data_IF_319147799635
#
_entry.id   IF_319147799635
#
_cell.length_a   1.000
_cell.length_b   1.000
_cell.length_c   1.000
_cell.angle_alpha   90.00
_cell.angle_beta   90.00
_cell.angle_gamma   90.00
#
_symmetry.space_group_name_H-M   'P 1'
#
loop_
_entity.id
_entity.type
_entity.pdbx_description
1 polymer ?
#
# COMPACT_ATOMS: atom_id res chain seq x y z
N UNK A 1 -5.58 -7.01 -16.08
CA UNK A 1 -6.84 -8.27 -15.53
C UNK A 1 -6.79 -9.10 -14.93
N UNK A 2 -6.06 -10.33 -14.51
CA UNK A 2 -6.23 -10.54 -13.16
C UNK A 2 -6.18 -9.86 -11.88
N UNK A 3 -5.35 -9.66 -12.06
CA UNK A 3 -5.20 -8.73 -10.45
C UNK A 3 -5.34 -7.21 -10.37
N UNK A 4 -6.20 -6.26 -11.73
CA UNK A 4 -7.71 -5.68 -11.49
C UNK A 4 -8.64 -6.53 -11.12
N UNK A 5 -8.85 -7.16 -11.31
CA UNK A 5 -10.25 -7.97 -11.05
C UNK A 5 -9.84 -8.18 -9.21
N UNK A 6 -8.72 -8.74 -9.15
CA UNK A 6 -8.70 -8.81 -7.48
C UNK A 6 -8.88 -7.50 -6.53
N UNK A 7 -7.71 -6.58 -7.47
CA UNK A 7 -7.93 -4.84 -6.60
C UNK A 7 -9.73 -4.50 -6.10
N UNK A 8 -10.45 -4.68 -7.35
CA UNK A 8 -11.87 -4.40 -7.36
C UNK A 8 -12.76 -5.47 -6.26
N UNK A 9 -12.27 -6.27 -6.34
CA UNK A 9 -12.90 -7.78 -5.34
C UNK A 9 -12.18 -7.12 -3.72
N UNK A 10 -11.52 -6.68 -3.71
CA UNK A 10 -11.10 -6.46 -2.40
C UNK A 10 -11.28 -4.74 -1.98
N UNK A 11 -11.85 -4.12 -3.02
CA UNK A 11 -12.13 -2.54 -3.02
C UNK A 11 -13.98 -2.99 -2.33
N UNK A 12 -14.20 -3.58 -3.36
CA UNK A 12 -16.20 -4.40 -2.89
C UNK A 12 -16.17 -4.43 -1.29
N UNK A 13 -15.38 -5.36 -1.11
CA UNK A 13 -15.17 -6.45 0.06
C UNK A 13 -14.97 -4.69 1.14
N UNK A 14 -14.51 -4.20 1.35
CA UNK A 14 -13.60 -3.21 2.04
C UNK A 14 -15.33 -2.28 2.08
N UNK A 15 -15.65 -1.82 1.08
CA UNK A 15 -16.94 -0.75 0.77
C UNK A 15 -18.56 -1.80 1.87
N UNK A 16 -18.28 -3.35 1.60
CA UNK A 16 -19.44 -3.50 1.96
C UNK A 16 -19.45 -3.49 3.85
N UNK A 17 -18.28 -3.87 3.93
CA UNK A 17 -17.69 -3.87 5.83
C UNK A 17 -17.92 -2.59 6.52
N UNK A 18 -18.02 -1.31 5.47
CA UNK A 18 -18.04 -0.01 5.80
C UNK A 18 -19.48 -0.27 5.93
N UNK A 19 -20.13 -0.43 5.19
CA UNK A 19 -21.56 -0.35 5.09
C UNK A 19 -22.34 -0.84 6.34
N UNK A 20 -21.77 -2.25 6.61
CA UNK A 20 -22.05 -3.64 7.80
C UNK A 20 -21.84 -2.46 8.87
N UNK A 21 -20.60 -2.16 8.70
CA UNK A 21 -20.17 -1.32 10.57
C UNK A 21 -21.23 0.19 10.83
N UNK A 22 -21.58 1.02 9.61
CA UNK A 22 -22.22 2.17 9.55
C UNK A 22 -23.73 0.99 10.33
N UNK A 23 -24.01 0.39 9.65
CA UNK A 23 -25.75 0.20 9.97
C UNK A 23 -25.51 -0.90 11.45
N UNK A 24 -24.70 -1.41 11.56
CA UNK A 24 -24.39 -1.55 13.59
C UNK A 24 -24.53 -0.61 14.18
N UNK A 25 -23.99 1.01 13.65
CA UNK A 25 -23.83 1.66 14.84
C UNK A 25 -25.27 2.73 14.96
N UNK A 26 -26.25 2.24 13.78
CA UNK A 26 -27.07 2.97 13.73
C UNK A 26 -28.73 1.92 13.72
N UNK A 27 -28.84 1.11 14.39
CA UNK A 27 -29.94 0.07 14.97
C UNK A 27 -29.95 -0.20 16.03
N UNK A 28 -31.23 -0.04 16.57
CA UNK A 28 -31.67 0.10 18.58
C UNK A 28 -32.20 -1.31 18.30
N UNK A 29 -32.03 -1.88 19.78
CA UNK A 29 -33.04 -2.44 20.71
C UNK A 29 -33.27 -3.76 20.55
N UNK A 30 -33.09 -4.88 19.18
CA UNK A 30 -33.08 -6.03 19.47
C UNK A 30 -32.01 -6.93 19.01
N UNK A 31 -30.73 -6.78 18.59
CA UNK A 31 -29.53 -6.82 18.01
C UNK A 31 -28.24 -7.02 18.66
N UNK A 32 -28.41 -7.81 20.17
CA UNK A 32 -27.10 -7.59 20.72
C UNK A 32 -26.21 -9.16 20.26
N UNK A 33 -27.31 -10.17 19.92
CA UNK A 33 -26.83 -11.13 19.21
C UNK A 33 -26.23 -10.99 18.06
N UNK A 34 -26.92 -10.11 17.21
CA UNK A 34 -26.14 -10.13 15.61
C UNK A 34 -24.83 -9.25 15.25
N UNK A 35 -25.06 -7.95 16.61
CA UNK A 35 -24.12 -7.15 17.37
C UNK A 35 -22.31 -8.21 17.32
N UNK A 36 -22.88 -9.08 18.35
CA UNK A 36 -21.32 -10.10 18.41
C UNK A 36 -21.07 -11.08 17.93
N UNK A 37 -22.10 -11.09 17.10
CA UNK A 37 -21.83 -12.23 15.44
C UNK A 37 -20.97 -11.14 14.49
N UNK A 38 -21.14 -10.18 14.18
CA UNK A 38 -20.71 -9.13 13.29
C UNK A 38 -19.71 -8.25 13.85
N UNK A 39 -19.18 -8.62 15.36
CA UNK A 39 -18.24 -8.36 15.97
C UNK A 39 -16.77 -9.74 15.74
N UNK A 40 -17.62 -10.68 16.08
CA UNK A 40 -17.04 -12.04 15.80
C UNK A 40 -16.14 -12.43 14.56
N UNK A 41 -17.12 -12.08 12.97
CA UNK A 41 -16.64 -12.20 11.77
C UNK A 41 -15.40 -11.10 11.37
N UNK A 42 -15.49 -9.62 12.07
CA UNK A 42 -15.10 -8.54 12.07
C UNK A 42 -13.56 -9.00 12.68
N UNK A 43 -13.39 -9.54 13.97
CA UNK A 43 -12.12 -10.08 14.40
C UNK A 43 -11.52 -11.27 13.45
N UNK A 44 -12.35 -12.22 12.69
CA UNK A 44 -11.65 -13.11 11.88
C UNK A 44 -11.06 -12.67 10.77
N UNK A 45 -11.91 -11.29 10.06
CA UNK A 45 -11.50 -10.68 8.90
C UNK A 45 -10.30 -10.16 9.02
N UNK A 46 -10.16 -9.41 10.03
CA UNK A 46 -9.08 -8.58 10.15
C UNK A 46 -7.49 -9.64 10.82
N UNK A 47 -7.87 -10.74 11.24
CA UNK A 47 -7.18 -11.95 11.19
C UNK A 47 -6.71 -12.26 9.63
N UNK A 48 -7.19 -12.77 8.71
CA UNK A 48 -7.50 -13.19 7.48
C UNK A 48 -6.36 -12.10 6.94
N UNK A 49 -7.02 -10.83 7.05
CA UNK A 49 -6.16 -10.00 6.32
C UNK A 49 -4.36 -9.53 6.81
N UNK A 50 -4.18 -10.01 8.08
CA UNK A 50 -2.88 -10.46 8.94
C UNK A 50 -2.10 -11.37 8.40
N UNK A 51 -2.83 -12.19 7.94
CA UNK A 51 -2.10 -13.30 7.38
C UNK A 51 -1.68 -13.30 6.19
N UNK A 52 -3.00 -12.69 5.45
CA UNK A 52 -2.55 -12.45 3.79
C UNK A 52 -1.08 -10.96 3.57
N UNK A 53 -1.72 -10.28 4.73
CA UNK A 53 -0.07 -9.23 4.71
C UNK A 53 1.14 -9.98 4.75
N UNK A 54 1.02 -10.93 6.03
CA UNK A 54 2.98 -11.61 6.03
C UNK A 54 2.60 -12.46 5.05
N UNK A 55 1.47 -13.01 4.50
CA UNK A 55 2.18 -13.86 3.75
C UNK A 55 2.55 -13.42 1.98
N UNK A 56 2.15 -12.17 1.62
CA UNK A 56 2.71 -10.73 0.92
C UNK A 56 4.01 -10.55 1.07
N UNK A 57 4.11 -10.52 2.17
CA UNK A 57 5.64 -10.02 3.07
C UNK A 57 6.74 -11.54 2.69
N UNK A 58 6.26 -12.46 2.86
CA UNK A 58 6.97 -13.68 2.87
C UNK A 58 7.27 -13.71 1.00
N UNK A 59 6.16 -13.61 0.24
CA UNK A 59 6.61 -13.78 -1.25
C UNK A 59 7.27 -13.28 -1.44
N UNK A 60 7.33 -11.92 -1.20
CA UNK A 60 8.27 -10.27 -1.47
C UNK A 60 9.77 -10.99 -1.06
N UNK A 61 10.27 -11.22 -0.21
CA UNK A 61 11.16 -11.46 0.34
C UNK A 61 12.06 -13.01 -0.62
N UNK A 62 11.24 -13.57 -1.16
CA UNK A 62 11.84 -15.10 -1.93
C UNK A 62 11.63 -14.67 -3.79
N UNK A 63 11.02 -13.48 -3.93
CA UNK A 63 10.99 -12.89 -5.64
C UNK A 63 11.85 -11.95 -5.20
N UNK A 64 12.74 -11.38 -4.29
CA UNK A 64 14.34 -10.64 -5.03
C UNK A 64 15.09 -11.19 -5.73
N UNK A 65 15.17 -10.44 -7.09
CA UNK A 65 16.61 -11.37 -8.00
C UNK A 65 17.33 -10.31 -8.02
N UNK A 66 18.76 -11.00 -7.42
CA UNK A 66 20.35 -10.38 -7.23
C UNK A 66 20.45 -9.43 -8.24
N UNK A 67 19.83 -9.53 -9.05
CA UNK A 67 20.14 -7.80 -10.41
C UNK A 67 19.97 -6.57 -9.72
N UNK A 68 19.13 -6.76 -8.95
CA UNK A 68 19.47 -5.33 -8.35
C UNK A 68 20.45 -4.69 -7.46
N UNK A 69 21.24 -5.40 -7.05
CA UNK A 69 22.18 -4.90 -6.20
C UNK A 69 23.48 -3.68 -7.28
N UNK A 70 23.77 -3.53 -8.13
CA UNK A 70 24.35 -2.13 -8.54
C UNK A 70 23.34 -1.16 -8.25
N UNK A 71 22.18 -0.83 -8.54
CA UNK A 71 21.72 0.99 -8.36
C UNK A 71 21.09 0.76 -7.27
N UNK A 72 21.19 -0.26 -6.44
CA UNK A 72 20.88 0.21 -4.49
C UNK A 72 22.24 0.71 -4.31
N UNK A 73 23.51 0.36 -4.70
CA UNK A 73 24.83 0.82 -4.44
C UNK A 73 25.04 2.28 -4.73
N UNK A 74 24.19 2.52 -5.67
CA UNK A 74 24.83 3.88 -6.10
C UNK A 74 23.21 4.85 -5.94
N UNK A 75 22.77 4.60 -5.18
CA UNK A 75 20.84 5.49 -4.51
C UNK A 75 21.58 5.47 -3.24
N UNK A 76 21.24 6.84 -2.41
CA UNK A 76 21.39 7.26 -1.57
C UNK A 76 20.50 6.66 -0.36
N UNK A 77 20.65 6.36 0.94
CA UNK A 77 19.66 6.19 1.78
C UNK A 77 18.04 6.68 1.48
N UNK A 78 18.08 7.62 1.67
CA UNK A 78 16.99 8.54 1.07
C UNK A 78 16.28 8.35 -0.05
N UNK A 79 16.85 7.96 -0.85
CA UNK A 79 16.44 7.90 -2.37
C UNK A 79 15.96 6.10 -2.86
N UNK A 80 16.99 5.16 -1.79
CA UNK A 80 16.40 4.05 -1.35
C UNK A 80 15.21 3.65 -0.97
N UNK A 81 14.93 4.24 -0.07
CA UNK A 81 13.60 4.40 0.72
C UNK A 81 12.59 4.85 -0.05
N UNK A 82 13.24 6.00 -0.59
CA UNK A 82 11.43 6.23 -1.71
C UNK A 82 11.55 5.85 -2.65
N UNK A 83 12.31 4.80 -3.35
CA UNK A 83 11.76 4.27 -4.25
C UNK A 83 11.13 2.58 -4.03
N UNK A 84 12.17 2.25 -2.71
CA UNK A 84 11.87 1.09 -2.48
C UNK A 84 9.77 0.94 -2.03
N UNK A 85 9.85 2.33 -1.67
CA UNK A 85 8.13 2.49 -0.58
C UNK A 85 7.58 2.73 -2.14
N UNK A 86 7.87 3.13 -3.35
CA UNK A 86 6.72 3.88 -4.01
C UNK A 86 6.80 2.58 -5.15
N UNK A 87 7.78 1.37 -4.70
CA UNK A 87 7.99 0.35 -5.83
C UNK A 87 6.84 -0.58 -4.95
N UNK A 88 6.43 -0.78 -3.69
CA UNK A 88 5.88 -1.27 -2.46
C UNK A 88 4.02 -0.82 -3.15
N UNK A 89 3.92 0.19 -3.17
CA UNK A 89 2.84 1.05 -3.04
C UNK A 89 2.39 2.17 -4.43
N UNK A 90 2.81 1.52 -5.65
CA UNK A 90 2.76 2.01 -6.99
C UNK A 90 1.72 1.11 -7.65
N UNK A 91 0.73 1.61 -8.51
CA UNK A 91 0.42 3.17 -8.83
C UNK A 91 0.14 4.13 -7.57
N UNK A 92 1.22 5.56 -6.91
CA UNK A 92 0.72 6.32 -5.97
C UNK A 92 1.17 7.86 -6.50
N UNK A 93 0.30 8.55 -5.52
CA UNK A 93 0.38 10.25 -6.29
C UNK A 93 1.91 10.45 -5.39
N UNK A 94 2.57 11.34 -5.60
CA UNK A 94 3.79 12.06 -5.00
C UNK A 94 2.88 13.01 -3.61
N UNK A 95 1.77 13.25 -3.47
CA UNK A 95 1.55 13.61 -1.93
C UNK A 95 1.22 12.67 -0.95
N UNK A 96 0.96 11.53 -1.60
CA UNK A 96 0.25 10.77 -0.90
C UNK A 96 2.19 9.69 -0.28
N UNK A 97 3.00 9.85 -1.20
CA UNK A 97 3.93 9.19 -0.42
C UNK A 97 4.47 10.00 0.24
N UNK A 98 4.41 11.58 0.01
CA UNK A 98 5.09 12.38 0.57
C UNK A 98 4.42 12.27 2.01
N UNK A 99 2.95 12.23 2.67
CA UNK A 99 2.59 12.70 3.63
C UNK A 99 3.03 11.02 4.37
N UNK A 100 2.95 9.88 4.06
CA UNK A 100 3.72 8.72 4.71
C UNK A 100 4.52 8.88 4.64
N UNK A 101 6.34 9.48 4.20
CA UNK A 101 7.40 9.36 3.69
C UNK A 101 7.84 10.47 4.53
N UNK A 102 7.08 11.27 5.41
CA UNK A 102 7.42 12.63 6.29
C UNK A 102 8.02 12.56 7.47
N UNK A 103 6.93 11.47 8.08
CA UNK A 103 7.73 11.73 9.62
C UNK A 103 8.94 10.76 9.02
N UNK A 104 9.56 9.61 8.62
CA UNK A 104 11.05 9.40 8.16
C UNK A 104 12.14 10.46 7.80
N UNK A 105 11.65 10.66 6.65
CA UNK A 105 12.60 11.18 5.79
C UNK A 105 12.35 13.00 5.62
N UNK A 106 11.17 13.63 6.46
CA UNK A 106 11.10 15.11 6.11
C UNK A 106 11.17 15.77 5.20
N UNK A 107 10.46 16.57 5.00
CA UNK A 107 10.05 17.43 3.84
C UNK A 107 11.10 17.32 2.54
N UNK A 108 12.07 18.48 3.20
CA UNK A 108 13.08 18.98 2.11
C UNK A 108 13.83 17.30 1.56
N UNK A 109 14.52 16.86 2.37
CA UNK A 109 14.72 15.11 1.92
C UNK A 109 14.61 14.31 1.24
N UNK A 110 12.77 13.88 1.23
CA UNK A 110 11.64 13.55 0.24
C UNK A 110 11.63 14.32 -0.81
N UNK A 111 11.38 15.39 -1.14
CA UNK A 111 11.89 16.07 -2.30
C UNK A 111 13.36 16.33 -3.29
N UNK A 112 14.19 16.28 -2.48
CA UNK A 112 15.17 15.96 -3.00
C UNK A 112 15.40 14.72 -3.73
N UNK A 113 15.00 13.53 -2.97
CA UNK A 113 15.16 12.02 -3.51
C UNK A 113 14.68 12.06 -4.36
N UNK A 114 12.92 12.03 -4.77
CA UNK A 114 11.96 12.41 -5.18
C UNK A 114 12.46 12.44 -6.93
N UNK A 115 13.09 14.23 -6.59
CA UNK A 115 13.39 14.78 -7.84
C UNK A 115 14.39 13.80 -8.33
N UNK A 116 15.71 13.38 -7.93
CA UNK A 116 16.74 12.61 -8.08
C UNK A 116 16.22 11.60 -8.93
N UNK A 117 15.56 10.65 -8.01
CA UNK A 117 14.82 9.22 -8.86
C UNK A 117 14.03 9.49 -10.41
N UNK A 118 13.45 10.24 -10.17
CA UNK A 118 12.63 11.07 -11.75
C UNK A 118 13.77 11.07 -12.46
N UNK A 119 14.88 11.99 -12.32
CA UNK A 119 15.87 12.17 -13.31
C UNK A 119 16.82 11.10 -13.84
N UNK A 120 17.01 10.36 -12.67
CA UNK A 120 17.45 9.04 -13.61
C UNK A 120 17.02 8.24 -13.86
N UNK A 121 15.44 8.47 -13.98
CA UNK A 121 14.22 7.36 -15.13
C UNK A 121 13.89 6.50 -14.34
N UNK A 122 13.86 6.51 -12.85
CA UNK A 122 14.12 5.16 -12.34
C UNK A 122 11.98 5.53 -11.33
N UNK A 123 11.86 6.52 -11.72
CA UNK A 123 10.42 6.67 -11.38
C UNK A 123 9.47 7.39 -12.20
N UNK A 124 8.52 7.01 -12.94
CA UNK A 124 7.66 7.50 -13.93
C UNK A 124 6.07 7.99 -13.91
N UNK A 125 5.94 8.93 -14.52
CA UNK A 125 4.39 8.95 -14.03
C UNK A 125 3.54 8.82 -15.26
N UNK A 126 2.47 8.15 -14.56
CA UNK A 126 1.47 7.44 -15.43
C UNK A 126 -0.06 8.82 -15.26
N UNK A 127 -1.14 8.32 -16.22
CA UNK A 127 -1.85 9.12 -16.11
C UNK A 127 -2.31 9.64 -15.04
N UNK A 128 -3.03 10.84 -14.90
CA UNK A 128 -3.86 11.27 -13.57
C UNK A 128 -2.81 11.28 -12.00
N UNK A 129 -1.22 11.73 -12.72
CA UNK A 129 -0.82 12.29 -11.88
C UNK A 129 0.09 10.77 -10.89
N UNK A 130 0.07 9.65 -10.54
CA UNK A 130 0.14 8.59 -10.19
C UNK A 130 1.57 8.13 -10.49
N UNK A 131 2.79 7.57 -9.80
CA UNK A 131 3.84 7.46 -10.23
C UNK A 131 3.98 6.20 -9.59
N UNK A 132 5.15 5.38 -10.76
CA UNK A 132 5.55 3.85 -10.29
C UNK A 132 6.55 4.05 -10.78
N UNK A 133 7.58 2.82 -9.87
CA UNK A 133 9.30 2.36 -9.97
C UNK A 133 9.23 1.40 -11.60
N UNK A 134 10.14 2.22 -12.03
CA UNK A 134 10.66 1.22 -13.37
C UNK A 134 11.27 0.08 -13.13
N UNK A 135 10.85 -0.99 -13.47
CA UNK A 135 12.17 -1.75 -13.25
C UNK A 135 12.90 -1.31 -14.19
N UNK A 136 14.51 -1.93 -13.73
CA UNK A 136 15.70 -1.87 -14.66
C UNK A 136 16.01 -3.25 -14.89
#
# INVERSE_FOLDING_TARGET
EEREKEIERLKTAQEAVQVIASALTSSSRDENGEVEQLQEMVERLKEEIKRLREERARRQIESLPDKHSLLFKSLSKDEAIVYTFVRANQPISKKDAEMLLKGELGYSRFHKAWARLVKLGLLKMRKHGRWEAKEV
#
